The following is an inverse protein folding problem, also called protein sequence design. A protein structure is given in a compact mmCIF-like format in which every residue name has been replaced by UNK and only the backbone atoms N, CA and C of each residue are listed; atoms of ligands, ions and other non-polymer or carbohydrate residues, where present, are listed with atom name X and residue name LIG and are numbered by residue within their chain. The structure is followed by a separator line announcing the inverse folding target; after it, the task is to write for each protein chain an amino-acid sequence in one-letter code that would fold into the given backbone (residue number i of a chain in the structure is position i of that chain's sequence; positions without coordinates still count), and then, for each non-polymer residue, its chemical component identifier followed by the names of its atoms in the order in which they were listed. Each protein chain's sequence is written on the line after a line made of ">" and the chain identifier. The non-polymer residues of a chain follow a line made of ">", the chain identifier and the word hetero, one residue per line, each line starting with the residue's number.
data_IF_260746688679
#
_entry.id   IF_260746688679
#
_cell.length_a   1.000
_cell.length_b   1.000
_cell.length_c   1.000
_cell.angle_alpha   90.00
_cell.angle_beta   90.00
_cell.angle_gamma   90.00
#
_symmetry.space_group_name_H-M   'P 1'
#
loop_
_entity.id
_entity.type
_entity.pdbx_description
1 polymer ?
#
# COMPACT_ATOMS: atom_id res chain seq x y z
N UNK A 1 7.31 5.80 -7.72
CA UNK A 1 7.90 5.51 -6.04
C UNK A 1 6.37 4.96 -5.40
N UNK A 2 6.81 4.61 -4.04
CA UNK A 2 5.95 3.72 -3.51
C UNK A 2 5.91 4.25 -1.96
N UNK A 3 4.30 4.72 -1.59
CA UNK A 3 3.88 5.05 -0.07
C UNK A 3 3.68 4.38 0.32
N UNK A 4 4.62 4.18 1.90
CA UNK A 4 4.21 3.26 2.64
C UNK A 4 3.36 3.62 4.08
N UNK A 5 2.66 3.00 4.60
CA UNK A 5 1.55 3.99 5.25
C UNK A 5 1.43 2.50 6.59
N UNK A 6 0.72 2.85 7.60
CA UNK A 6 1.09 2.22 8.60
C UNK A 6 0.26 2.80 9.67
N UNK A 7 -0.77 2.47 10.26
CA UNK A 7 -1.51 2.64 11.87
C UNK A 7 -0.74 1.79 13.01
N UNK A 8 -0.37 0.51 13.07
CA UNK A 8 -0.17 0.04 14.16
C UNK A 8 1.38 -0.20 14.11
N UNK A 9 1.74 -0.43 15.79
CA UNK A 9 3.62 -0.83 15.68
C UNK A 9 3.55 -2.21 14.50
N UNK A 10 2.77 -3.05 15.12
CA UNK A 10 3.03 -4.19 14.04
C UNK A 10 2.95 -4.25 12.45
N UNK A 11 1.89 -3.27 12.39
CA UNK A 11 1.85 -2.79 10.59
C UNK A 11 3.68 -1.97 10.06
N UNK A 12 3.93 -0.78 11.27
CA UNK A 12 4.77 -0.80 10.88
C UNK A 12 6.51 -1.69 10.64
N UNK A 13 6.42 -2.48 11.65
CA UNK A 13 7.54 -3.49 11.67
C UNK A 13 7.77 -4.12 9.70
N UNK A 14 6.14 -4.49 9.54
CA UNK A 14 6.21 -4.94 8.17
C UNK A 14 6.43 -3.80 7.42
N UNK A 15 6.30 -2.36 7.32
CA UNK A 15 6.20 -1.33 6.39
C UNK A 15 7.83 -1.18 6.46
N UNK A 16 8.55 -1.32 7.62
CA UNK A 16 9.83 -0.69 7.56
C UNK A 16 11.09 -2.11 6.70
N UNK A 17 10.47 -3.42 7.23
CA UNK A 17 10.46 -4.45 6.25
C UNK A 17 10.84 -3.54 4.43
N UNK A 18 10.08 -3.56 4.24
CA UNK A 18 9.76 -3.26 2.64
C UNK A 18 10.50 -2.16 2.26
N UNK A 19 11.14 -1.27 3.30
CA UNK A 19 11.68 0.28 3.55
C UNK A 19 13.04 0.43 3.24
N UNK A 20 13.69 -1.13 3.96
CA UNK A 20 14.75 -1.26 4.09
C UNK A 20 15.34 -2.27 3.12
N UNK A 21 14.40 -2.94 1.99
CA UNK A 21 14.42 -3.93 1.17
C UNK A 21 14.79 -2.76 -0.08
N UNK A 22 13.71 -1.76 -0.26
CA UNK A 22 13.55 -0.88 -1.33
C UNK A 22 14.02 0.28 -1.01
N UNK A 23 14.85 1.24 -0.86
CA UNK A 23 14.91 2.13 0.13
C UNK A 23 15.25 3.73 -1.41
N UNK A 24 15.46 3.05 -2.14
CA UNK A 24 14.71 3.81 -3.47
C UNK A 24 13.87 4.04 -4.14
N UNK A 25 13.21 2.63 -4.19
CA UNK A 25 11.94 2.92 -4.79
C UNK A 25 10.70 3.49 -4.03
N UNK A 26 10.93 3.03 -2.25
CA UNK A 26 9.54 4.01 -1.16
C UNK A 26 10.33 4.88 -0.32
N UNK A 27 8.74 5.17 0.24
CA UNK A 27 8.75 6.60 0.83
C UNK A 27 7.81 6.47 1.84
N UNK A 28 8.34 6.07 3.42
CA UNK A 28 7.44 6.03 4.46
C UNK A 28 6.71 7.16 4.91
N UNK A 29 5.44 7.70 4.72
CA UNK A 29 4.27 8.57 5.48
C UNK A 29 4.25 8.28 6.52
N UNK A 30 4.20 10.15 7.52
CA UNK A 30 3.90 9.16 8.89
C UNK A 30 3.42 10.45 9.34
N UNK A 31 2.62 10.59 10.75
CA UNK A 31 1.59 11.36 11.16
C UNK A 31 -0.09 10.26 11.17
N UNK A 32 -0.75 11.72 11.12
CA UNK A 32 -2.26 10.83 11.15
C UNK A 32 -2.29 10.00 9.69
N UNK A 33 -2.87 8.68 9.65
CA UNK A 33 -3.35 8.13 9.03
C UNK A 33 -3.71 8.82 7.51
N UNK A 34 -5.04 9.24 8.12
CA UNK A 34 -5.72 9.55 6.64
C UNK A 34 -4.99 10.70 5.73
N UNK A 35 -4.05 11.58 6.58
CA UNK A 35 -3.34 12.60 6.30
C UNK A 35 -2.10 12.38 4.97
N UNK A 36 -1.52 11.29 5.94
CA UNK A 36 -0.60 9.84 5.26
C UNK A 36 -0.83 9.54 4.04
N UNK A 37 -2.42 9.13 3.86
CA UNK A 37 -2.86 8.12 2.56
C UNK A 37 -2.95 9.22 1.36
N UNK A 38 -3.89 10.24 2.25
CA UNK A 38 -3.93 11.91 1.46
C UNK A 38 -2.76 11.86 0.32
N UNK A 39 -1.43 12.39 1.39
CA UNK A 39 -0.39 12.56 0.92
C UNK A 39 0.43 11.86 -0.64
N UNK A 40 0.50 10.55 0.36
CA UNK A 40 0.78 9.57 -0.80
C UNK A 40 0.04 9.10 -1.66
N UNK A 41 -1.39 9.32 -2.00
CA UNK A 41 -2.04 9.43 -3.07
C UNK A 41 -1.93 10.33 -4.35
N UNK A 42 -1.48 11.33 -3.43
CA UNK A 42 -0.90 12.75 -4.58
C UNK A 42 0.70 13.09 -5.22
N UNK A 43 1.45 11.89 -4.35
CA UNK A 43 2.59 12.19 -4.69
C UNK A 43 3.76 11.02 -5.37
N UNK A 44 2.54 9.27 -5.11
CA UNK A 44 3.17 8.13 -5.56
C UNK A 44 2.45 7.63 -6.10
N UNK A 45 3.31 7.06 -7.30
CA UNK A 45 2.90 5.85 -8.21
C UNK A 45 2.02 4.44 -7.80
N UNK A 46 2.05 4.44 -6.71
CA UNK A 46 2.03 3.33 -5.98
C UNK A 46 1.68 3.29 -4.20
N UNK A 47 1.07 2.83 -3.74
CA UNK A 47 1.08 2.79 -2.30
C UNK A 47 0.86 1.35 -1.36
N UNK A 48 1.42 1.21 -0.32
CA UNK A 48 1.25 -0.24 0.44
C UNK A 48 0.90 0.45 1.96
N UNK A 49 -0.45 0.05 2.08
CA UNK A 49 -1.13 0.05 3.51
C UNK A 49 -1.47 -1.13 4.10
N UNK A 50 -0.38 -1.11 5.38
CA UNK A 50 -0.57 -1.97 6.69
C UNK A 50 -1.47 -1.33 7.43
N UNK A 51 -3.42 -1.84 7.35
CA UNK A 51 -4.03 -1.33 7.71
C UNK A 51 -5.47 -2.55 7.28
N UNK A 52 -6.25 -2.43 8.10
CA UNK A 52 -6.92 -3.06 7.59
C UNK A 52 -7.98 -3.15 6.50
N UNK A 53 -8.56 -3.70 5.51
CA UNK A 53 -8.92 -3.37 3.89
C UNK A 53 -9.87 -2.11 4.10
N UNK A 54 -11.31 -2.49 4.96
CA UNK A 54 -11.99 -1.79 5.22
C UNK A 54 -11.52 -0.25 5.40
N UNK A 55 -10.59 -0.06 6.21
CA UNK A 55 -10.01 1.60 6.59
C UNK A 55 -9.64 2.18 5.28
N UNK A 56 -8.81 1.02 4.76
CA UNK A 56 -8.11 1.48 3.52
C UNK A 56 -9.24 1.91 2.33
N UNK A 57 -10.28 1.26 2.02
CA UNK A 57 -11.63 1.76 1.30
C UNK A 57 -11.40 2.58 1.10
N UNK A 58 -12.05 3.13 3.06
CA UNK A 58 -13.03 4.48 3.34
C UNK A 58 -12.03 5.77 2.95
N UNK A 59 -10.80 5.70 3.42
CA UNK A 59 -9.61 6.47 2.67
C UNK A 59 -9.17 6.75 1.56
N UNK A 60 -9.00 5.80 0.75
CA UNK A 60 -8.98 6.28 -0.52
C UNK A 60 -10.30 6.64 -1.39
N UNK A 61 -11.48 5.95 -1.01
CA UNK A 61 -12.65 6.12 -1.66
C UNK A 61 -13.14 7.64 -1.92
N UNK A 62 -12.73 8.47 -1.61
CA UNK A 62 -13.07 10.33 -2.20
C UNK A 62 -11.84 10.22 -2.12
N UNK A 63 -10.41 9.97 -2.74
CA UNK A 63 -9.23 10.39 -3.44
C UNK A 63 -9.41 9.66 -4.63
N UNK A 64 -10.55 8.68 -4.88
CA UNK A 64 -10.29 7.97 -6.65
C UNK A 64 -11.09 9.40 -7.52
N UNK A 65 -10.20 9.05 -8.59
CA UNK A 65 -10.58 9.64 -9.91
C UNK A 65 -10.72 9.32 -11.24
N UNK A 66 -9.65 8.96 -11.61
CA UNK A 66 -9.59 7.82 -12.96
C UNK A 66 -8.60 7.01 -13.09
N UNK A 67 -9.51 5.55 -13.44
CA UNK A 67 -8.78 4.36 -13.30
C UNK A 67 -7.49 4.40 -14.06
N UNK A 68 -7.18 5.20 -14.76
CA UNK A 68 -6.24 5.10 -15.75
C UNK A 68 -4.62 5.98 -15.30
N UNK A 69 -5.25 6.98 -13.99
CA UNK A 69 -3.88 7.77 -13.74
C UNK A 69 -3.97 7.61 -12.08
N UNK A 70 -4.71 6.83 -11.41
CA UNK A 70 -5.12 6.50 -9.90
C UNK A 70 -3.96 5.44 -9.62
N UNK A 71 -3.57 5.86 -8.90
CA UNK A 71 -2.21 4.97 -8.28
C UNK A 71 -2.83 3.56 -8.20
N UNK A 72 -1.48 2.74 -7.87
CA UNK A 72 -1.46 0.90 -7.32
C UNK A 72 -2.05 1.13 -6.32
N UNK A 73 -2.93 0.71 -5.50
CA UNK A 73 -2.75 0.23 -3.97
C UNK A 73 -3.05 -1.06 -3.53
N UNK A 74 -2.21 -1.42 -2.53
CA UNK A 74 -2.08 -2.96 -2.17
C UNK A 74 -2.55 -2.36 -0.75
N UNK A 75 -3.03 -3.34 -0.23
CA UNK A 75 -3.31 -3.56 1.68
C UNK A 75 -2.81 -4.64 2.11
N UNK A 76 -2.09 -4.15 3.26
CA UNK A 76 -1.49 -5.84 3.81
C UNK A 76 -2.01 -6.15 5.55
N UNK A 77 -2.74 -6.59 5.26
CA UNK A 77 -3.25 -7.33 6.95
C UNK A 77 -2.36 -7.01 8.09
N UNK A 78 -2.83 -6.63 9.62
CA UNK A 78 -1.86 -6.67 10.47
C UNK A 78 -1.16 -7.96 11.17
N UNK A 79 -1.50 -9.24 10.52
CA UNK A 79 -1.55 -10.46 10.69
C UNK A 79 0.72 -10.77 9.30
N UNK A 80 0.67 -9.62 8.48
CA UNK A 80 0.94 -9.97 7.51
C UNK A 80 0.63 -11.29 6.63
N UNK A 81 -0.16 -11.53 6.25
CA UNK A 81 -0.80 -12.97 5.29
C UNK A 81 -1.36 -12.57 4.45
N UNK A 82 -1.80 -11.51 3.80
CA UNK A 82 -2.39 -11.38 2.74
C UNK A 82 -2.15 -9.95 2.40
N UNK A 83 -0.91 -9.44 1.05
CA UNK A 83 -0.80 -8.64 0.09
C UNK A 83 -1.91 -8.55 -0.98
N UNK A 84 -3.43 -7.73 -1.02
CA UNK A 84 -4.94 -7.37 -1.13
C UNK A 84 -4.15 -6.28 -2.74
N UNK A 85 -4.91 -6.50 -3.30
CA UNK A 85 -4.43 -5.84 -4.53
C UNK A 85 -6.10 -4.78 -4.82
N UNK A 86 -5.95 -3.66 -4.41
CA UNK A 86 -6.90 -2.74 -4.06
C UNK A 86 -7.80 -1.91 -5.21
N UNK A 87 -6.69 -1.35 -5.61
CA UNK A 87 -6.76 -0.43 -6.75
C UNK A 87 -5.88 -0.24 -7.79
N UNK A 88 -6.26 -0.05 -8.95
CA UNK A 88 -4.89 0.36 -9.76
C UNK A 88 -4.64 -1.01 -10.27
N UNK A 89 -5.04 -2.33 -9.91
CA UNK A 89 -4.45 -3.27 -10.49
C UNK A 89 -3.67 -3.66 -11.94
N UNK A 90 -3.82 -3.07 -12.87
CA UNK A 90 -3.24 -3.60 -14.07
C UNK A 90 -2.41 -2.06 -14.42
N UNK A 91 -3.05 -0.83 -14.79
CA UNK A 91 -2.49 -0.30 -15.08
C UNK A 91 -1.91 0.81 -13.74
N UNK A 92 -2.18 0.96 -12.71
CA UNK A 92 -1.50 0.93 -11.61
C UNK A 92 -0.63 0.35 -10.84
N UNK A 93 -0.14 -0.79 -11.72
CA UNK A 93 0.35 -2.12 -11.27
C UNK A 93 0.42 -2.62 -9.79
N UNK A 94 -0.86 -2.49 -8.85
CA UNK A 94 -0.95 -2.80 -8.19
C UNK A 94 -0.91 -4.40 -7.98
N UNK A 95 -1.41 -5.42 -9.30
CA UNK A 95 -1.47 -6.82 -9.28
C UNK A 95 0.33 -7.05 -8.93
N UNK A 96 0.72 -6.47 -9.52
CA UNK A 96 2.25 -6.79 -9.55
C UNK A 96 2.83 -6.53 -8.03
N UNK A 97 2.52 -5.08 -7.43
CA UNK A 97 3.04 -4.76 -6.57
C UNK A 97 2.47 -5.85 -5.28
N UNK A 98 1.43 -6.15 -5.23
CA UNK A 98 0.99 -7.27 -4.52
C UNK A 98 1.99 -8.72 -4.51
N UNK A 99 2.32 -8.62 -5.75
CA UNK A 99 3.27 -10.79 -6.02
C UNK A 99 4.54 -10.11 -4.88
N UNK A 100 5.16 -8.71 -5.31
CA UNK A 100 6.40 -8.78 -5.17
C UNK A 100 6.32 -7.79 -3.00
N UNK A 101 5.33 -7.71 -2.57
CA UNK A 101 5.12 -7.35 -1.46
C UNK A 101 4.89 -8.62 -0.49
N UNK A 102 4.16 -10.02 -0.92
CA UNK A 102 3.65 -10.98 -0.73
C UNK A 102 5.37 -11.91 -0.48
N UNK A 103 6.08 -11.74 -1.96
CA UNK A 103 7.45 -12.14 -1.59
C UNK A 103 8.28 -12.13 -0.56
N UNK A 104 8.13 -10.36 -0.37
CA UNK A 104 9.57 -10.01 0.78
C UNK A 104 8.53 -10.27 2.20
N UNK A 105 7.11 -10.14 1.90
CA UNK A 105 7.00 -9.94 3.62
C UNK A 105 6.40 -11.98 3.76
N UNK A 106 6.38 -12.45 2.85
CA UNK A 106 6.11 -13.50 2.78
C UNK A 106 4.07 -13.93 3.29
N UNK A 107 3.76 -13.17 2.75
CA UNK A 107 2.28 -12.66 2.62
C UNK A 107 1.77 -13.26 1.67
N UNK A 108 0.61 -14.37 1.11
CA UNK A 108 -0.23 -14.59 0.28
C UNK A 108 -0.84 -12.98 -0.39
N UNK A 109 -0.25 -13.17 -1.65
CA UNK A 109 -0.71 -12.01 -2.96
C UNK A 109 -2.09 -12.55 -3.23
N UNK A 110 -3.57 -11.60 -3.11
CA UNK A 110 -4.71 -11.79 -3.50
C UNK A 110 -4.25 -10.49 -4.48
N UNK A 111 -5.15 -11.56 -6.00
CA UNK A 111 -5.53 -10.62 -7.16
C UNK A 111 -6.71 -11.05 -7.75
N UNK A 112 -7.28 -10.70 -8.10
CA UNK A 112 -8.92 -10.82 -8.84
C UNK A 112 -9.11 -10.45 -10.19
#
# INVERSE_FOLDING_TARGET
>A
MIGLISATSAGAAARDRLAAAWPERTRVYEGPVGDAVRAAFAECEQLVCFLATGAVVRLVAPLLGDKTSDPGVVCVDEGGRFAVSLVGGHGGGANELAREVGELLGAEPVVT
#
